data_IF_391648322905
#
_entry.id   IF_391648322905
#
_cell.length_a   1.000
_cell.length_b   1.000
_cell.length_c   1.000
_cell.angle_alpha   90.00
_cell.angle_beta   90.00
_cell.angle_gamma   90.00
#
_symmetry.space_group_name_H-M   'P 1'
#
loop_
_entity.id
_entity.type
_entity.pdbx_description
1 polymer ?
#
# COMPACT_ATOMS: atom_id res chain seq x y z
N UNK A 1 -64.06 34.14 33.01
CA UNK A 1 -63.81 33.59 31.87
C UNK A 1 -62.69 32.67 31.74
N UNK A 2 -62.90 31.19 31.86
CA UNK A 2 -62.00 30.04 32.26
C UNK A 2 -61.37 29.52 30.91
N UNK A 3 -60.30 29.41 30.27
CA UNK A 3 -60.33 28.40 29.56
C UNK A 3 -58.94 27.48 30.08
N UNK A 4 -59.38 26.19 29.91
CA UNK A 4 -58.12 25.48 30.41
C UNK A 4 -57.93 24.68 29.01
N UNK A 5 -56.56 24.79 28.51
CA UNK A 5 -55.87 24.36 27.84
C UNK A 5 -54.78 23.31 28.33
N UNK A 6 -55.11 21.48 28.16
CA UNK A 6 -54.50 20.45 28.91
C UNK A 6 -54.18 19.42 27.38
N UNK A 7 -53.75 20.25 26.37
CA UNK A 7 -53.18 19.36 24.99
C UNK A 7 -52.17 19.84 24.65
N UNK A 8 -51.12 20.80 24.85
CA UNK A 8 -50.04 20.89 24.12
C UNK A 8 -48.89 19.59 24.61
N UNK A 9 -49.17 19.20 25.74
CA UNK A 9 -47.67 18.04 26.25
C UNK A 9 -47.48 17.13 25.76
N UNK A 10 -48.66 16.57 25.01
CA UNK A 10 -48.19 15.26 24.53
C UNK A 10 -47.47 15.57 23.64
N UNK A 11 -47.83 15.94 22.39
CA UNK A 11 -47.47 15.99 21.36
C UNK A 11 -46.01 16.24 21.02
N UNK A 12 -45.36 17.20 22.27
CA UNK A 12 -44.06 17.60 22.33
C UNK A 12 -43.23 16.60 22.71
N UNK A 13 -43.83 15.28 23.32
CA UNK A 13 -42.87 14.62 23.78
C UNK A 13 -42.77 13.21 23.21
N UNK A 14 -43.66 12.95 22.50
CA UNK A 14 -44.11 11.81 20.86
C UNK A 14 -42.74 12.75 20.11
N UNK A 15 -42.80 13.96 19.45
CA UNK A 15 -41.33 14.46 18.75
C UNK A 15 -40.52 14.69 19.38
N UNK A 16 -40.24 14.67 20.49
CA UNK A 16 -38.64 14.45 21.37
C UNK A 16 -38.71 13.10 21.25
N UNK A 17 -39.35 11.77 21.90
CA UNK A 17 -38.47 10.53 21.76
C UNK A 17 -38.44 9.72 19.94
N UNK A 18 -39.22 10.59 19.31
CA UNK A 18 -38.91 10.61 17.87
C UNK A 18 -37.36 11.25 17.40
N UNK A 19 -37.35 12.42 17.95
CA UNK A 19 -35.97 13.16 17.53
C UNK A 19 -34.58 11.91 18.40
N UNK A 20 -34.71 11.51 19.05
CA UNK A 20 -33.86 10.80 20.01
C UNK A 20 -33.84 9.23 19.74
N UNK A 21 -34.94 8.82 19.30
CA UNK A 21 -34.41 7.50 18.28
C UNK A 21 -33.73 7.83 16.95
N UNK A 22 -34.17 8.80 16.28
CA UNK A 22 -33.50 8.84 15.09
C UNK A 22 -32.33 9.49 15.31
N UNK A 23 -31.82 10.43 16.46
CA UNK A 23 -30.34 10.56 16.63
C UNK A 23 -29.80 9.15 17.10
N UNK A 24 -30.57 8.26 17.91
CA UNK A 24 -29.48 7.09 18.38
C UNK A 24 -29.51 5.64 16.97
N UNK A 25 -30.48 6.06 15.89
CA UNK A 25 -30.21 5.55 14.71
C UNK A 25 -28.30 5.95 13.99
N UNK A 26 -28.11 6.84 13.82
CA UNK A 26 -27.04 7.51 13.71
C UNK A 26 -25.79 7.45 14.51
N UNK A 27 -25.94 6.54 15.46
CA UNK A 27 -24.95 6.14 15.97
C UNK A 27 -25.02 4.52 16.26
N UNK A 28 -25.35 4.15 15.52
CA UNK A 28 -24.66 2.75 15.04
C UNK A 28 -23.49 2.80 14.16
N UNK A 29 -22.21 2.14 14.98
CA UNK A 29 -21.33 2.26 13.86
C UNK A 29 -21.47 1.27 12.85
N UNK A 30 -21.43 2.20 11.51
CA UNK A 30 -21.41 1.32 10.16
C UNK A 30 -20.47 0.13 10.70
N UNK A 31 -20.29 -1.39 10.58
CA UNK A 31 -19.21 -2.10 10.21
C UNK A 31 -18.33 -1.21 9.14
N UNK A 32 -16.90 -0.17 9.75
CA UNK A 32 -16.26 -0.26 8.51
C UNK A 32 -15.94 -1.25 8.16
N UNK A 33 -16.03 -1.62 6.78
CA UNK A 33 -15.06 -2.88 6.25
C UNK A 33 -13.72 -2.02 5.99
N UNK A 34 -12.83 -1.40 6.53
CA UNK A 34 -11.90 -1.31 6.55
C UNK A 34 -11.26 -2.18 7.38
N UNK A 35 -10.71 -3.38 6.19
CA UNK A 35 -10.06 -4.61 6.47
C UNK A 35 -8.94 -3.93 6.81
N UNK A 36 -8.51 -4.11 8.02
CA UNK A 36 -6.93 -4.10 8.89
C UNK A 36 -6.63 -5.13 7.73
N UNK A 37 -5.16 -3.93 6.85
CA UNK A 37 -4.50 -4.77 6.24
C UNK A 37 -3.02 -5.30 7.68
N UNK A 38 -3.63 -6.36 7.68
CA UNK A 38 -2.07 -6.90 8.20
C UNK A 38 -0.98 -7.02 7.66
N UNK A 39 -0.08 -5.66 8.22
CA UNK A 39 1.54 -5.78 8.24
C UNK A 39 2.33 -7.15 7.42
N UNK A 40 2.69 -7.64 6.79
CA UNK A 40 3.38 -8.83 6.40
C UNK A 40 3.98 -9.06 7.56
N UNK A 41 4.04 -10.70 7.54
CA UNK A 41 4.81 -11.01 9.19
C UNK A 41 6.47 -10.75 8.72
N UNK A 42 6.86 -10.49 7.69
CA UNK A 42 8.49 -10.25 7.48
C UNK A 42 9.15 -8.46 7.63
N UNK A 43 7.96 -7.81 7.53
CA UNK A 43 8.32 -6.17 8.01
C UNK A 43 8.89 -5.83 9.46
N UNK A 44 8.57 -6.47 10.61
CA UNK A 44 8.79 -6.28 11.69
C UNK A 44 10.55 -6.66 11.72
N UNK A 45 10.40 -7.85 11.24
CA UNK A 45 12.06 -8.54 11.22
C UNK A 45 13.32 -8.28 10.50
N UNK A 46 12.52 -7.10 9.29
CA UNK A 46 13.55 -6.26 8.32
C UNK A 46 13.65 -5.13 9.17
N UNK A 47 12.63 -4.79 9.37
CA UNK A 47 12.98 -2.96 10.88
C UNK A 47 14.02 -3.27 11.38
N UNK A 48 14.40 -4.17 11.94
CA UNK A 48 15.24 -4.76 13.22
C UNK A 48 16.39 -4.60 12.76
N UNK A 49 16.68 -4.90 11.48
CA UNK A 49 18.23 -4.80 10.90
C UNK A 49 19.04 -3.86 10.70
N UNK A 50 20.09 -3.65 10.92
CA UNK A 50 21.09 -2.28 10.98
C UNK A 50 21.12 -1.91 9.41
N UNK A 51 21.14 -2.76 8.66
CA UNK A 51 21.71 -2.67 6.97
C UNK A 51 21.09 -3.73 6.65
N UNK A 52 20.67 -3.01 5.28
CA UNK A 52 19.66 -3.82 4.53
C UNK A 52 19.92 -3.60 2.80
N UNK A 53 19.80 -4.13 1.91
CA UNK A 53 20.07 -4.56 0.73
C UNK A 53 18.60 -4.52 -0.47
N UNK A 54 18.20 -3.44 -1.03
CA UNK A 54 17.26 -3.32 -1.92
C UNK A 54 17.74 -3.19 -3.43
N UNK A 55 16.86 -4.24 -4.06
CA UNK A 55 17.26 -4.12 -5.83
C UNK A 55 15.81 -3.83 -6.12
N UNK A 56 16.13 -2.83 -7.06
CA UNK A 56 15.06 -1.66 -7.87
C UNK A 56 14.52 -2.61 -9.12
N UNK A 57 14.25 -2.55 -9.44
CA UNK A 57 14.05 -3.78 -11.13
C UNK A 57 12.98 -2.93 -11.65
N UNK A 58 13.04 -2.51 -13.07
CA UNK A 58 12.74 -1.91 -14.15
C UNK A 58 13.14 -2.67 -15.46
N UNK A 59 11.89 -2.46 -16.58
CA UNK A 59 12.41 -3.04 -17.86
C UNK A 59 12.93 -1.65 -19.09
N UNK A 60 12.86 -0.61 -18.25
CA UNK A 60 13.57 0.05 -19.04
C UNK A 60 14.40 1.40 -17.87
N UNK A 61 14.58 2.36 -18.02
CA UNK A 61 15.15 3.20 -17.32
C UNK A 61 14.05 4.38 -16.25
N UNK A 62 12.97 3.83 -16.14
CA UNK A 62 11.93 4.58 -15.54
C UNK A 62 12.33 4.45 -14.14
N UNK A 63 12.39 3.17 -14.12
CA UNK A 63 12.86 3.07 -12.59
C UNK A 63 13.94 3.93 -12.11
N UNK A 64 14.74 4.47 -12.55
CA UNK A 64 15.84 5.43 -11.65
C UNK A 64 15.45 6.39 -10.82
N UNK A 65 13.89 6.91 -11.25
CA UNK A 65 13.27 8.22 -10.56
C UNK A 65 12.46 7.56 -9.15
N UNK A 66 12.45 6.40 -9.47
CA UNK A 66 12.14 5.13 -8.30
C UNK A 66 13.46 5.16 -7.14
N UNK A 67 14.42 4.83 -7.62
CA UNK A 67 15.26 4.65 -7.09
C UNK A 67 16.11 6.21 -6.50
N UNK A 68 15.86 7.15 -7.06
CA UNK A 68 16.09 8.76 -6.57
C UNK A 68 14.89 9.10 -5.81
N UNK A 69 13.79 8.52 -5.35
CA UNK A 69 12.95 9.27 -4.36
C UNK A 69 12.96 8.45 -3.12
N UNK A 70 13.41 6.83 -3.70
CA UNK A 70 14.11 6.25 -2.43
C UNK A 70 15.19 6.01 -1.28
N UNK A 71 15.86 6.82 -2.28
CA UNK A 71 17.58 7.31 -1.48
C UNK A 71 17.21 8.56 -1.06
N UNK A 72 16.68 9.23 -1.29
CA UNK A 72 16.29 10.69 -0.35
C UNK A 72 15.20 10.63 0.79
N UNK A 73 14.43 9.52 0.60
CA UNK A 73 13.68 9.08 1.71
C UNK A 73 14.38 8.45 2.59
N UNK A 74 15.18 7.65 2.17
CA UNK A 74 16.45 6.69 3.25
C UNK A 74 17.16 7.63 4.16
N UNK A 75 17.36 9.05 3.42
CA UNK A 75 18.08 9.80 3.54
C UNK A 75 17.61 10.82 4.54
N UNK A 76 16.49 11.25 4.70
CA UNK A 76 15.64 11.82 5.41
C UNK A 76 15.37 11.09 6.81
N UNK A 77 15.38 9.92 6.47
CA UNK A 77 14.35 9.12 7.82
C UNK A 77 15.14 8.48 8.45
N UNK A 78 16.79 8.14 8.31
CA UNK A 78 17.67 7.31 8.84
C UNK A 78 17.12 6.15 9.66
N UNK A 79 16.43 5.10 8.71
CA UNK A 79 16.11 4.26 9.88
C UNK A 79 16.56 3.42 9.84
N UNK A 80 17.57 3.30 9.06
CA UNK A 80 18.77 1.62 8.98
C UNK A 80 20.30 2.85 9.07
N UNK A 81 20.94 2.37 9.56
CA UNK A 81 22.61 2.36 9.50
C UNK A 81 23.33 2.64 8.22
N UNK A 82 22.78 1.01 7.51
CA UNK A 82 23.41 1.72 5.93
C UNK A 82 22.07 1.20 4.92
N UNK A 83 22.05 1.54 3.79
CA UNK A 83 21.00 0.85 3.04
C UNK A 83 21.61 0.83 1.79
N UNK A 84 21.94 -0.47 0.90
CA UNK A 84 22.36 -0.44 -0.58
C UNK A 84 21.35 -0.66 -1.37
N UNK A 85 21.14 0.60 -2.42
CA UNK A 85 20.38 0.47 -3.15
C UNK A 85 20.64 0.21 -4.53
N UNK A 86 20.26 -1.07 -5.49
CA UNK A 86 21.00 -1.27 -6.73
C UNK A 86 19.82 -1.16 -7.82
N UNK A 87 20.18 -0.62 -8.45
CA UNK A 87 19.38 -0.37 -9.47
C UNK A 87 19.80 -1.60 -10.80
N UNK A 88 18.64 -2.69 -11.22
CA UNK A 88 19.29 -3.83 -11.75
C UNK A 88 18.09 -3.68 -13.33
N UNK A 89 18.72 -3.20 -14.34
CA UNK A 89 17.57 -3.54 -15.35
C UNK A 89 17.32 -4.84 -15.92
N UNK A 90 16.16 -5.03 -15.72
CA UNK A 90 15.38 -6.65 -16.37
C UNK A 90 15.39 -6.50 -17.66
N UNK A 91 15.85 -5.51 -18.92
CA UNK A 91 15.79 -5.63 -20.09
C UNK A 91 16.54 -7.53 -20.60
N UNK A 92 15.94 -7.58 -21.37
CA UNK A 92 16.30 -8.94 -21.78
C UNK A 92 16.59 -9.14 -23.08
N UNK A 93 16.40 -8.36 -23.89
CA UNK A 93 17.10 -7.99 -25.14
C UNK A 93 17.07 -6.56 -25.90
N UNK A 94 17.75 -6.20 -26.84
CA UNK A 94 18.32 -4.71 -26.75
C UNK A 94 16.39 -3.85 -28.12
N UNK A 95 16.21 -5.20 -28.55
CA UNK A 95 15.38 -4.86 -29.82
C UNK A 95 13.65 -5.11 -28.89
N UNK A 96 13.19 -4.58 -27.94
CA UNK A 96 12.60 -5.32 -27.54
C UNK A 96 11.98 -5.65 -25.74
N UNK A 97 11.61 -4.84 -25.06
CA UNK A 97 10.83 -5.55 -23.77
C UNK A 97 9.83 -6.38 -23.55
N UNK A 98 9.20 -6.22 -22.34
CA UNK A 98 8.26 -7.13 -21.96
C UNK A 98 7.15 -7.50 -22.70
N UNK A 99 6.52 -6.19 -23.20
CA UNK A 99 5.47 -6.19 -24.11
C UNK A 99 5.40 -6.69 -24.94
N UNK A 100 6.96 -7.48 -26.16
CA UNK A 100 7.03 -7.98 -27.40
C UNK A 100 7.17 -9.66 -26.75
N UNK A 101 7.07 -9.85 -25.70
CA UNK A 101 6.90 -11.46 -25.53
C UNK A 101 4.99 -11.72 -25.26
N UNK A 102 5.18 -13.28 -26.31
CA UNK A 102 4.13 -13.46 -26.11
C UNK A 102 3.80 -15.30 -26.36
N UNK A 103 3.65 -16.12 -25.50
CA UNK A 103 2.20 -15.42 -24.63
C UNK A 103 2.86 -15.09 -23.27
N UNK A 104 1.78 -15.15 -22.09
CA UNK A 104 2.20 -14.60 -21.09
C UNK A 104 2.96 -15.14 -19.94
N UNK A 105 3.07 -16.85 -20.14
CA UNK A 105 4.12 -17.35 -19.53
C UNK A 105 5.50 -17.37 -19.83
N UNK A 106 5.32 -16.64 -21.01
CA UNK A 106 6.95 -16.25 -21.84
C UNK A 106 7.54 -15.01 -20.70
N UNK A 107 6.40 -14.17 -20.80
CA UNK A 107 6.72 -12.97 -20.03
C UNK A 107 7.22 -13.37 -18.35
N UNK A 108 6.48 -14.46 -17.45
CA UNK A 108 6.40 -14.83 -16.47
C UNK A 108 8.30 -15.45 -16.02
N UNK A 109 8.38 -16.40 -17.73
CA UNK A 109 9.57 -17.29 -17.77
C UNK A 109 10.88 -16.19 -17.53
N UNK A 110 10.68 -15.44 -18.47
CA UNK A 110 12.02 -14.50 -18.58
C UNK A 110 12.36 -13.43 -17.39
N UNK A 111 10.66 -12.84 -16.40
CA UNK A 111 11.50 -12.42 -15.67
C UNK A 111 11.60 -12.93 -13.90
N UNK A 112 11.18 -14.45 -13.94
CA UNK A 112 11.32 -15.34 -12.76
C UNK A 112 13.00 -15.60 -13.12
N UNK A 113 13.71 -15.67 -14.34
CA UNK A 113 15.43 -15.70 -14.65
C UNK A 113 15.71 -14.24 -14.23
N UNK A 114 15.18 -13.04 -14.34
CA UNK A 114 15.65 -11.75 -14.18
C UNK A 114 15.63 -12.03 -12.23
N UNK A 115 14.65 -12.19 -11.43
CA UNK A 115 14.57 -11.77 -10.35
C UNK A 115 15.76 -13.46 -9.76
N UNK A 116 15.90 -14.42 -10.02
CA UNK A 116 16.63 -15.18 -9.97
C UNK A 116 18.37 -14.85 -9.88
N UNK A 117 18.43 -14.62 -10.87
CA UNK A 117 19.50 -13.27 -11.17
C UNK A 117 19.88 -12.33 -9.80
N UNK A 118 19.09 -11.31 -9.50
CA UNK A 118 19.25 -10.27 -8.87
C UNK A 118 19.12 -11.40 -7.54
N UNK A 119 18.70 -12.33 -7.45
CA UNK A 119 18.78 -13.07 -5.67
C UNK A 119 20.18 -13.71 -5.78
N UNK A 120 20.66 -14.18 -6.06
CA UNK A 120 21.78 -15.19 -6.75
C UNK A 120 22.90 -14.21 -6.74
N UNK A 121 22.65 -13.21 -7.22
CA UNK A 121 24.20 -11.92 -7.74
C UNK A 121 24.11 -10.90 -6.20
N UNK A 122 23.44 -10.13 -5.32
CA UNK A 122 23.00 -9.50 -4.89
C UNK A 122 22.02 -10.07 -2.66
N UNK A 123 21.66 -11.03 -3.23
CA UNK A 123 21.51 -11.49 -1.95
C UNK A 123 20.31 -10.27 -1.71
N UNK A 124 19.53 -9.81 -2.07
CA UNK A 124 18.48 -8.94 -1.51
C UNK A 124 17.34 -9.13 -0.60
N UNK A 125 17.19 -7.90 0.47
CA UNK A 125 16.14 -8.30 1.58
C UNK A 125 14.84 -7.86 0.74
N UNK A 126 14.96 -7.03 -0.23
CA UNK A 126 13.66 -6.56 -0.92
C UNK A 126 13.66 -6.80 -2.14
N UNK A 127 13.04 -6.77 -2.76
CA UNK A 127 12.92 -6.22 -4.87
C UNK A 127 11.97 -5.75 -5.12
N UNK A 128 12.14 -4.25 -4.79
CA UNK A 128 11.57 -3.87 -5.58
C UNK A 128 10.72 -3.28 -7.10
N UNK A 129 9.71 -3.64 -7.44
CA UNK A 129 9.26 -3.62 -8.96
C UNK A 129 8.50 -2.55 -9.30
N UNK A 130 9.60 -1.52 -10.30
CA UNK A 130 9.30 0.05 -10.68
C UNK A 130 8.07 -0.27 -11.77
N UNK A 131 7.90 -1.25 -12.49
CA UNK A 131 7.58 -1.45 -13.71
C UNK A 131 6.13 -1.30 -13.80
N UNK A 132 5.15 -0.82 -14.11
CA UNK A 132 3.93 -1.04 -14.32
C UNK A 132 2.93 -2.16 -14.87
N UNK A 133 3.88 -3.02 -16.00
CA UNK A 133 4.00 -3.40 -17.49
C UNK A 133 3.93 -5.05 -17.13
#
# INVERSE_FOLDING_TARGET
>A
MKYRLRERQTFDKRLRTAMLALLMLFLIPLPAGAQERSEPEWLPALLEQESITIVVTDSGLGGLSVVADAVEKFRQQRVFKQVDIIFFNALFRDQGGYNSLHPREEKIRVFNKALGSMRDRYDPDIILVACNT
#
